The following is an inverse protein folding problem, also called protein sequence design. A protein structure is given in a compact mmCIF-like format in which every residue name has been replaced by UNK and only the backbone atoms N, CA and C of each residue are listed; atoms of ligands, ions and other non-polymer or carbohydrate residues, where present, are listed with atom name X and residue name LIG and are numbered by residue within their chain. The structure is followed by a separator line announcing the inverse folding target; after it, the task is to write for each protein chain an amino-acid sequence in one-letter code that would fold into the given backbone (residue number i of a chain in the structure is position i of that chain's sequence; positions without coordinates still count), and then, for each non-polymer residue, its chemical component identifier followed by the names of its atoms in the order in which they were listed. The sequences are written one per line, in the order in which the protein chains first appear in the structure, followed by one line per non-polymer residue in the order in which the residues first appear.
data_IF_712330619647
#
_entry.id   IF_712330619647
#
_cell.length_a   1.000
_cell.length_b   1.000
_cell.length_c   1.000
_cell.angle_alpha   90.00
_cell.angle_beta   90.00
_cell.angle_gamma   90.00
#
_symmetry.space_group_name_H-M   'P 1'
#
loop_
_entity.id
_entity.type
_entity.pdbx_description
1 polymer ?
#
# COMPACT_ATOMS: atom_id res chain seq x y z
N UNK A 1 -44.07 -63.54 -17.19
CA UNK A 1 -44.27 -61.98 -17.31
C UNK A 1 -43.05 -61.35 -16.52
N UNK A 2 -42.54 -61.64 -15.86
CA UNK A 2 -41.28 -60.87 -14.38
C UNK A 2 -39.92 -61.02 -15.42
N UNK A 3 -40.15 -62.09 -16.31
CA UNK A 3 -38.70 -62.35 -17.27
C UNK A 3 -38.41 -61.42 -18.71
N UNK A 4 -39.53 -60.68 -18.43
CA UNK A 4 -39.71 -60.12 -20.11
C UNK A 4 -39.45 -58.31 -19.36
N UNK A 5 -39.87 -58.08 -18.29
CA UNK A 5 -39.40 -56.70 -17.87
C UNK A 5 -38.47 -56.25 -17.87
N UNK A 6 -37.40 -57.34 -16.93
CA UNK A 6 -36.13 -57.77 -16.84
C UNK A 6 -34.94 -57.22 -17.96
N UNK A 7 -35.40 -58.03 -19.24
CA UNK A 7 -34.83 -58.14 -20.61
C UNK A 7 -34.90 -55.84 -20.52
N UNK A 8 -36.21 -55.79 -20.82
CA UNK A 8 -36.36 -54.11 -21.06
C UNK A 8 -35.66 -53.19 -19.96
N UNK A 9 -35.55 -53.19 -18.97
CA UNK A 9 -34.76 -52.80 -18.02
C UNK A 9 -33.18 -52.79 -18.29
N UNK A 10 -32.82 -53.47 -18.98
CA UNK A 10 -31.67 -53.71 -19.18
C UNK A 10 -31.44 -53.31 -20.79
N UNK A 11 -32.34 -53.33 -21.79
CA UNK A 11 -31.64 -52.37 -22.70
C UNK A 11 -32.02 -50.89 -22.52
N UNK A 12 -32.69 -50.45 -22.20
CA UNK A 12 -32.68 -48.95 -21.63
C UNK A 12 -31.63 -48.35 -20.70
N UNK A 13 -31.11 -49.34 -20.16
CA UNK A 13 -29.91 -48.95 -19.23
C UNK A 13 -28.77 -49.12 -20.10
N UNK A 14 -29.01 -49.97 -21.24
CA UNK A 14 -27.51 -49.86 -22.54
C UNK A 14 -27.84 -48.35 -23.20
N UNK A 15 -28.75 -48.35 -23.08
CA UNK A 15 -28.98 -46.63 -24.11
C UNK A 15 -28.62 -45.43 -23.09
N UNK A 16 -28.98 -45.91 -22.69
CA UNK A 16 -28.30 -44.54 -21.24
C UNK A 16 -27.30 -44.36 -20.83
N UNK A 17 -26.36 -45.37 -20.87
CA UNK A 17 -24.93 -45.25 -21.45
C UNK A 17 -24.41 -44.66 -22.67
N UNK A 18 -24.86 -44.55 -23.61
CA UNK A 18 -24.34 -44.12 -24.64
C UNK A 18 -24.17 -42.65 -24.92
N UNK A 19 -24.72 -41.73 -24.01
CA UNK A 19 -24.97 -40.71 -24.38
C UNK A 19 -23.99 -39.27 -23.22
N UNK A 20 -22.64 -40.37 -22.42
CA UNK A 20 -21.70 -39.46 -21.78
C UNK A 20 -20.37 -40.06 -21.85
N UNK A 21 -19.67 -38.66 -23.12
CA UNK A 21 -18.42 -38.44 -23.26
C UNK A 21 -18.08 -38.18 -24.85
N UNK A 22 -18.42 -36.97 -25.55
CA UNK A 22 -18.05 -36.35 -26.19
C UNK A 22 -17.46 -35.05 -25.86
N UNK A 23 -16.55 -34.72 -24.75
CA UNK A 23 -16.07 -33.74 -24.36
C UNK A 23 -14.85 -34.03 -24.36
N UNK A 24 -14.30 -34.40 -25.57
CA UNK A 24 -13.23 -34.52 -25.98
C UNK A 24 -12.75 -32.64 -26.20
N UNK A 25 -12.07 -32.24 -25.33
CA UNK A 25 -11.65 -30.62 -25.36
C UNK A 25 -11.28 -30.49 -27.00
N UNK A 26 -11.87 -29.72 -27.27
CA UNK A 26 -11.19 -29.16 -28.95
C UNK A 26 -10.41 -28.31 -28.48
N UNK A 27 -9.03 -28.74 -28.58
CA UNK A 27 -7.79 -28.07 -28.79
C UNK A 27 -7.86 -27.14 -29.99
N UNK A 28 -8.06 -26.01 -29.85
CA UNK A 28 -8.21 -25.31 -30.48
C UNK A 28 -6.47 -24.81 -31.18
N UNK A 29 -5.70 -24.93 -30.86
CA UNK A 29 -4.63 -24.88 -31.07
C UNK A 29 -4.22 -23.14 -31.37
N UNK A 30 -5.15 -22.38 -30.73
CA UNK A 30 -5.14 -20.90 -30.62
C UNK A 30 -4.02 -20.72 -29.61
N UNK A 31 -3.53 -20.16 -29.72
CA UNK A 31 -2.13 -19.67 -28.68
C UNK A 31 -2.21 -18.04 -28.95
N UNK A 32 -1.61 -16.99 -27.15
CA UNK A 32 -1.11 -16.10 -27.34
C UNK A 32 -0.06 -15.63 -26.39
N UNK A 33 0.85 -15.44 -27.04
CA UNK A 33 2.22 -14.63 -26.24
C UNK A 33 2.48 -13.25 -26.22
N UNK A 34 3.25 -13.06 -25.07
CA UNK A 34 3.69 -11.31 -25.13
C UNK A 34 4.44 -11.06 -23.72
N UNK A 35 4.54 -9.83 -23.73
CA UNK A 35 5.38 -9.27 -22.66
C UNK A 35 4.32 -8.21 -22.38
N UNK A 36 4.51 -7.95 -20.93
CA UNK A 36 4.09 -6.51 -20.47
C UNK A 36 4.64 -5.45 -19.62
N UNK A 37 4.68 -4.15 -19.76
CA UNK A 37 5.49 -3.35 -19.47
C UNK A 37 4.61 -2.79 -18.77
N UNK A 38 5.80 -1.11 -17.72
CA UNK A 38 5.42 -0.12 -16.54
C UNK A 38 5.02 0.76 -17.80
N UNK A 39 4.35 1.53 -18.65
CA UNK A 39 4.40 2.85 -19.28
C UNK A 39 5.57 3.86 -19.19
N UNK A 40 6.13 4.06 -17.94
CA UNK A 40 7.21 4.63 -17.31
C UNK A 40 8.67 4.55 -17.44
N UNK A 41 8.42 3.64 -16.48
CA UNK A 41 9.97 3.07 -16.53
C UNK A 41 10.49 2.12 -17.62
N UNK A 42 9.66 1.63 -18.36
CA UNK A 42 9.78 0.85 -19.80
C UNK A 42 10.31 -0.74 -19.14
N UNK A 43 9.99 -0.63 -17.73
CA UNK A 43 10.34 -2.08 -17.31
C UNK A 43 9.94 -3.54 -17.54
N UNK A 44 9.64 -4.45 -17.53
CA UNK A 44 9.06 -5.81 -17.23
C UNK A 44 8.21 -5.73 -16.09
N UNK A 45 6.78 -5.83 -16.11
CA UNK A 45 6.34 -6.48 -15.22
C UNK A 45 6.13 -7.97 -14.60
N UNK A 46 6.78 -8.54 -13.73
CA UNK A 46 6.50 -9.59 -13.09
C UNK A 46 5.53 -10.10 -12.54
N UNK A 47 4.30 -11.15 -12.95
CA UNK A 47 3.11 -11.74 -11.85
C UNK A 47 1.81 -11.47 -12.39
N UNK A 48 1.86 -10.10 -13.68
CA UNK A 48 0.86 -9.42 -13.64
C UNK A 48 -0.41 -10.54 -14.10
N UNK A 49 -1.35 -10.31 -13.49
CA UNK A 49 -2.50 -11.56 -14.29
C UNK A 49 -3.16 -11.37 -15.22
N UNK A 50 -2.95 -12.15 -16.69
CA UNK A 50 -3.92 -12.01 -17.77
C UNK A 50 -4.98 -13.00 -17.80
N UNK A 51 -6.07 -12.60 -17.97
CA UNK A 51 -7.18 -13.86 -18.40
C UNK A 51 -8.08 -13.33 -19.74
N UNK A 52 -9.13 -14.44 -19.76
CA UNK A 52 -9.91 -13.87 -21.11
C UNK A 52 -11.30 -13.67 -20.47
N UNK A 53 -11.80 -12.14 -20.36
CA UNK A 53 -12.56 -12.07 -20.03
C UNK A 53 -14.02 -12.77 -20.13
N UNK A 54 -14.88 -13.47 -19.08
CA UNK A 54 -16.10 -14.37 -19.55
C UNK A 54 -15.50 -15.79 -19.43
N UNK A 55 -14.48 -16.13 -19.35
CA UNK A 55 -13.84 -17.93 -18.99
C UNK A 55 -13.01 -17.80 -18.06
N UNK A 56 -12.61 -18.93 -17.13
CA UNK A 56 -11.90 -19.16 -15.98
C UNK A 56 -10.41 -19.49 -16.98
N UNK A 57 -9.84 -18.98 -18.43
CA UNK A 57 -9.01 -19.53 -18.80
C UNK A 57 -7.66 -18.08 -18.66
N UNK A 58 -6.42 -17.98 -18.16
CA UNK A 58 -5.95 -16.59 -17.78
C UNK A 58 -4.39 -17.73 -17.36
N UNK A 59 -3.60 -16.81 -17.22
CA UNK A 59 -2.12 -16.68 -17.40
C UNK A 59 -1.46 -15.63 -16.18
N UNK A 60 -0.27 -15.88 -15.68
CA UNK A 60 0.48 -14.64 -15.14
C UNK A 60 2.08 -14.57 -15.91
N UNK A 61 2.27 -13.38 -16.22
CA UNK A 61 3.55 -12.88 -16.55
C UNK A 61 4.93 -14.00 -15.88
N UNK A 62 6.08 -14.14 -16.01
CA UNK A 62 7.05 -14.98 -15.43
C UNK A 62 7.76 -13.70 -15.34
N UNK A 63 8.58 -14.20 -14.52
CA UNK A 63 10.09 -13.80 -13.46
C UNK A 63 10.33 -12.59 -14.47
N UNK A 64 10.45 -12.48 -15.52
CA UNK A 64 10.87 -11.75 -17.22
C UNK A 64 9.75 -10.80 -17.55
N UNK A 65 8.70 -10.76 -16.84
CA UNK A 65 7.45 -10.46 -17.55
C UNK A 65 7.00 -10.83 -19.07
N UNK A 66 6.68 -12.21 -19.31
CA UNK A 66 6.62 -12.43 -20.42
C UNK A 66 5.38 -13.42 -20.04
N UNK A 67 4.51 -13.67 -20.82
CA UNK A 67 3.21 -14.64 -20.63
C UNK A 67 2.78 -15.25 -21.65
N UNK A 68 2.14 -16.86 -21.72
CA UNK A 68 1.80 -17.31 -22.94
C UNK A 68 0.43 -18.14 -22.26
N UNK A 69 -0.76 -17.54 -23.00
CA UNK A 69 -2.09 -18.61 -23.21
C UNK A 69 -2.04 -19.59 -24.20
N UNK A 70 -2.17 -20.91 -23.94
CA UNK A 70 -2.63 -22.08 -24.98
C UNK A 70 -4.34 -22.32 -25.05
N UNK A 71 -4.21 -23.02 -26.13
CA UNK A 71 -5.61 -23.90 -26.38
C UNK A 71 -6.83 -22.73 -26.28
N UNK A 72 -6.92 -21.42 -26.66
CA UNK A 72 -7.96 -20.37 -26.38
C UNK A 72 -8.74 -21.23 -26.87
N UNK A 73 -10.48 -20.61 -26.78
CA UNK A 73 -11.77 -20.89 -27.45
C UNK A 73 -11.66 -19.53 -28.70
N UNK A 74 -12.15 -20.57 -30.28
CA UNK A 74 -11.81 -19.42 -31.23
C UNK A 74 -13.33 -18.38 -30.68
N UNK A 75 -13.08 -16.98 -31.33
CA UNK A 75 -14.14 -15.91 -31.50
C UNK A 75 -13.43 -14.73 -31.17
N UNK A 76 -13.95 -13.99 -30.64
CA UNK A 76 -14.20 -12.51 -30.24
C UNK A 76 -13.77 -12.69 -28.97
N UNK A 77 -13.15 -12.22 -28.01
CA UNK A 77 -13.06 -12.45 -26.69
C UNK A 77 -12.24 -10.56 -26.32
N UNK A 78 -12.18 -10.29 -24.84
CA UNK A 78 -11.33 -9.63 -24.36
C UNK A 78 -10.31 -10.34 -23.43
N UNK A 79 -8.84 -9.67 -23.69
CA UNK A 79 -8.04 -10.03 -22.36
C UNK A 79 -8.00 -8.93 -21.95
N UNK A 80 -7.85 -9.11 -20.43
CA UNK A 80 -7.81 -8.13 -19.32
C UNK A 80 -6.60 -8.30 -18.59
N UNK A 81 -5.81 -7.53 -18.54
CA UNK A 81 -4.67 -7.47 -18.02
C UNK A 81 -4.79 -6.81 -16.74
N UNK A 82 -4.35 -7.35 -15.75
CA UNK A 82 -5.41 -6.47 -14.15
C UNK A 82 -3.29 -7.22 -13.43
N UNK A 83 -2.65 -6.08 -12.48
CA UNK A 83 -1.47 -6.37 -11.48
C UNK A 83 -1.94 -5.07 -10.33
N UNK A 84 -2.06 -5.33 -9.06
CA UNK A 84 -2.09 -4.78 -8.35
C UNK A 84 -0.93 -3.41 -8.36
N UNK A 85 -1.73 -1.82 -7.58
CA UNK A 85 -1.24 -0.83 -8.05
C UNK A 85 -1.04 -0.39 -9.66
N UNK A 86 -1.72 -0.79 -10.46
CA UNK A 86 -2.06 -0.68 -12.11
C UNK A 86 -2.86 -0.71 -12.54
N UNK A 87 -3.63 0.21 -13.42
CA UNK A 87 -4.35 0.02 -14.61
C UNK A 87 -5.00 -1.08 -14.70
N UNK A 88 -5.88 -1.32 -14.54
CA UNK A 88 -6.76 -2.84 -15.72
C UNK A 88 -6.50 -2.33 -17.21
N UNK A 89 -5.55 -2.63 -18.04
CA UNK A 89 -5.71 -2.64 -19.38
C UNK A 89 -6.86 -3.80 -20.38
N UNK A 90 -7.14 -3.43 -20.98
CA UNK A 90 -7.90 -4.27 -21.92
C UNK A 90 -7.66 -4.55 -23.43
N UNK A 91 -8.05 -5.38 -23.87
CA UNK A 91 -7.80 -5.43 -25.31
C UNK A 91 -8.34 -6.18 -26.16
N UNK A 92 -9.48 -6.44 -26.90
CA UNK A 92 -10.11 -7.14 -28.10
C UNK A 92 -9.23 -7.43 -29.08
N UNK A 93 -9.37 -8.89 -28.73
CA UNK A 93 -8.66 -10.11 -29.92
C UNK A 93 -9.74 -10.79 -30.64
N UNK A 94 -9.84 -11.10 -31.81
CA UNK A 94 -10.09 -12.27 -33.06
C UNK A 94 -8.60 -13.37 -32.42
N UNK A 95 -9.72 -14.27 -32.12
CA UNK A 95 -9.01 -15.80 -31.29
C UNK A 95 -9.13 -16.55 -32.75
N UNK A 96 -8.31 -17.03 -33.63
CA UNK A 96 -8.53 -18.32 -34.80
C UNK A 96 -8.08 -19.42 -34.34
N UNK A 97 -8.70 -20.75 -34.75
CA UNK A 97 -8.15 -21.95 -35.00
C UNK A 97 -6.71 -22.24 -35.37
N UNK A 98 -5.87 -22.72 -34.76
CA UNK A 98 -4.37 -23.15 -34.98
C UNK A 98 -3.49 -21.88 -35.22
N UNK A 99 -3.81 -20.64 -34.70
CA UNK A 99 -2.87 -19.44 -34.83
C UNK A 99 -1.98 -19.14 -33.18
N UNK A 100 -1.05 -18.42 -33.48
CA UNK A 100 -0.22 -18.27 -32.52
C UNK A 100 -0.06 -16.68 -32.88
N UNK A 101 -0.37 -15.80 -31.41
CA UNK A 101 -0.52 -14.31 -31.64
C UNK A 101 0.49 -13.76 -30.77
N UNK A 102 0.97 -12.81 -31.19
CA UNK A 102 1.60 -11.80 -30.18
C UNK A 102 1.16 -10.70 -30.06
N UNK A 103 0.88 -10.31 -28.41
CA UNK A 103 -0.12 -8.86 -27.86
C UNK A 103 0.94 -8.86 -27.05
N UNK A 104 1.22 -7.45 -26.88
CA UNK A 104 1.90 -7.10 -25.70
C UNK A 104 0.56 -5.77 -25.10
N UNK A 105 1.49 -5.54 -23.73
CA UNK A 105 0.42 -4.71 -23.35
C UNK A 105 1.47 -3.63 -22.27
N UNK A 106 0.98 -2.32 -22.57
CA UNK A 106 2.00 -1.45 -21.08
C UNK A 106 0.63 -0.87 -20.23
N UNK A 107 0.98 -0.92 -19.12
CA UNK A 107 -0.04 -1.07 -17.83
C UNK A 107 0.47 0.58 -17.28
N UNK A 108 -0.58 1.91 -17.15
CA UNK A 108 -0.38 2.47 -16.15
C UNK A 108 -0.39 2.03 -15.06
N UNK A 109 0.72 2.93 -14.00
CA UNK A 109 0.32 2.95 -12.09
C UNK A 109 -1.29 3.82 -12.01
N UNK A 110 -1.86 3.23 -11.74
CA UNK A 110 -2.92 3.48 -11.03
C UNK A 110 -2.97 3.78 -9.55
N UNK A 111 -3.23 5.78 -9.22
CA UNK A 111 -2.83 5.34 -7.82
C UNK A 111 -4.53 5.28 -7.72
N UNK A 112 -4.82 3.78 -7.01
CA UNK A 112 -6.02 3.59 -7.05
C UNK A 112 -6.09 3.95 -5.00
N UNK A 113 -6.93 4.91 -4.80
CA UNK A 113 -7.22 4.73 -3.51
C UNK A 113 -8.16 3.72 -2.93
N UNK A 114 -7.57 2.51 -2.57
CA UNK A 114 -7.83 1.45 -2.26
C UNK A 114 -8.43 1.78 -0.38
N UNK A 115 -9.63 0.98 -0.61
CA UNK A 115 -9.91 0.99 1.20
C UNK A 115 -8.65 0.81 1.98
N UNK A 116 -7.99 1.88 2.43
CA UNK A 116 -7.23 1.75 3.14
C UNK A 116 -7.21 0.71 4.48
N UNK A 117 -6.09 -0.29 4.48
CA UNK A 117 -6.44 -1.13 5.56
C UNK A 117 -5.81 -0.08 6.54
N UNK A 118 -6.58 -0.67 7.77
CA UNK A 118 -6.38 0.06 9.35
C UNK A 118 -6.06 -0.89 10.37
N UNK A 119 -5.04 -1.42 11.21
CA UNK A 119 -4.92 -1.59 12.12
C UNK A 119 -5.32 -1.52 13.52
N UNK A 120 -5.40 0.27 13.88
CA UNK A 120 -5.08 0.96 14.67
C UNK A 120 -6.84 0.59 15.46
N UNK A 121 -7.83 0.52 14.66
CA UNK A 121 -9.21 0.45 14.90
C UNK A 121 -9.58 -0.65 15.84
N UNK A 122 -9.04 -2.23 15.29
CA UNK A 122 -9.60 -2.81 16.78
C UNK A 122 -8.20 -3.94 16.56
N UNK A 123 -6.51 -3.39 16.80
CA UNK A 123 -5.49 -4.33 16.57
C UNK A 123 -5.61 -5.43 15.78
N UNK A 124 -6.39 -5.29 14.55
CA UNK A 124 -6.35 -6.47 13.25
C UNK A 124 -6.55 -5.63 12.42
N UNK A 125 -5.91 -6.21 11.07
CA UNK A 125 -5.76 -5.30 9.92
C UNK A 125 -7.29 -5.38 9.26
N UNK A 126 -8.18 -4.49 8.95
CA UNK A 126 -9.39 -4.66 8.67
C UNK A 126 -9.58 -2.95 7.79
N UNK A 127 -10.21 -3.34 7.08
CA UNK A 127 -10.48 -2.11 5.72
C UNK A 127 -11.09 -0.73 6.63
N UNK A 128 -10.80 -0.01 6.55
CA UNK A 128 -11.37 1.56 7.04
C UNK A 128 -12.84 1.26 6.99
N UNK A 129 -13.48 0.93 5.86
CA UNK A 129 -14.88 1.29 6.13
C UNK A 129 -15.25 -0.23 6.82
N UNK A 130 -15.00 -0.86 7.41
CA UNK A 130 -15.48 -2.05 8.14
C UNK A 130 -14.95 -1.47 9.64
N UNK A 131 -14.17 -0.56 10.01
CA UNK A 131 -13.45 -0.07 11.08
C UNK A 131 -14.68 0.01 11.97
N UNK A 132 -14.70 -0.26 13.68
CA UNK A 132 -16.09 0.08 14.24
C UNK A 132 -15.69 1.44 14.80
N UNK A 133 -14.60 2.08 14.72
CA UNK A 133 -14.37 3.43 14.83
C UNK A 133 -13.69 4.44 13.57
N UNK A 134 -13.71 5.91 13.48
CA UNK A 134 -13.46 6.74 12.74
C UNK A 134 -12.02 6.78 12.46
N UNK A 135 -11.00 6.18 11.65
CA UNK A 135 -9.79 6.32 11.42
C UNK A 135 -9.39 6.75 10.35
N UNK A 136 -8.60 8.05 10.84
CA UNK A 136 -8.03 9.38 9.66
C UNK A 136 -6.91 8.15 9.15
N UNK A 137 -6.25 8.81 7.82
CA UNK A 137 -5.42 8.05 7.38
C UNK A 137 -3.97 8.66 6.50
N UNK A 138 -3.32 9.59 7.05
CA UNK A 138 -2.22 10.43 6.84
C UNK A 138 -1.12 9.45 6.06
N UNK A 139 -1.40 9.24 4.96
CA UNK A 139 -0.61 8.66 3.80
C UNK A 139 0.33 9.07 3.22
N UNK A 140 1.70 8.20 2.27
CA UNK A 140 3.13 9.42 2.22
C UNK A 140 3.21 10.24 1.22
N UNK A 141 1.90 9.88 0.59
CA UNK A 141 1.86 10.85 -0.61
C UNK A 141 1.51 12.40 0.27
N UNK A 142 0.43 12.31 0.86
CA UNK A 142 0.77 13.94 1.74
C UNK A 142 1.66 14.53 2.36
N UNK A 143 2.12 13.54 3.07
CA UNK A 143 3.58 13.98 3.81
C UNK A 143 4.61 14.44 2.57
N UNK A 144 4.65 13.70 1.32
CA UNK A 144 5.42 14.00 0.26
C UNK A 144 5.23 15.58 -0.37
N UNK A 145 3.69 15.56 -0.81
CA UNK A 145 3.46 16.91 -1.20
C UNK A 145 3.85 17.88 -0.16
N UNK A 146 3.35 17.54 0.95
CA UNK A 146 3.27 18.76 2.42
C UNK A 146 5.05 19.17 2.52
N UNK A 147 5.69 18.40 2.05
CA UNK A 147 7.13 18.04 2.13
C UNK A 147 7.75 17.98 3.91
N UNK A 148 7.06 17.29 4.22
CA UNK A 148 6.89 17.22 5.81
C UNK A 148 8.30 16.06 6.14
N UNK A 149 9.46 16.38 6.95
CA UNK A 149 10.64 15.98 7.13
C UNK A 149 10.30 15.09 8.75
N UNK A 150 9.37 15.03 9.40
CA UNK A 150 8.91 14.67 10.54
C UNK A 150 7.82 14.20 10.91
N UNK A 151 7.14 13.26 11.94
CA UNK A 151 6.03 13.05 12.02
C UNK A 151 5.37 14.53 12.23
N UNK A 152 5.94 15.19 13.96
CA UNK A 152 5.45 16.23 13.84
C UNK A 152 4.52 17.63 12.82
N UNK A 153 5.00 17.88 11.69
CA UNK A 153 4.72 18.26 10.22
C UNK A 153 3.78 17.41 9.88
N UNK A 154 3.80 16.62 9.54
CA UNK A 154 2.87 15.53 9.13
C UNK A 154 1.55 15.71 9.73
N UNK A 155 1.29 15.70 11.20
CA UNK A 155 0.54 15.47 11.56
C UNK A 155 -0.44 17.08 11.99
N UNK A 156 0.40 18.29 11.35
CA UNK A 156 0.02 19.18 11.35
C UNK A 156 -1.35 19.11 10.36
N UNK A 157 -1.34 18.41 9.21
CA UNK A 157 -2.32 18.23 8.05
C UNK A 157 -3.49 17.58 8.26
N UNK A 158 -3.27 16.62 9.53
CA UNK A 158 -4.78 15.70 9.56
C UNK A 158 -5.77 16.15 10.36
N UNK A 159 -6.70 16.34 9.86
CA UNK A 159 -7.62 16.87 10.76
C UNK A 159 -8.00 16.42 11.92
N UNK A 160 -8.52 17.51 12.98
CA UNK A 160 -8.67 17.17 14.04
C UNK A 160 -7.99 17.19 15.45
N UNK A 161 -6.43 17.04 14.64
CA UNK A 161 -5.10 17.09 15.01
C UNK A 161 -4.85 18.79 15.26
N UNK A 162 -3.80 19.00 16.07
CA UNK A 162 -3.42 20.52 16.56
C UNK A 162 -1.80 20.19 17.28
N UNK A 163 -0.63 20.40 16.43
CA UNK A 163 0.71 20.28 16.76
C UNK A 163 0.68 21.90 17.33
N UNK A 164 1.18 21.85 18.39
CA UNK A 164 1.65 22.66 19.19
C UNK A 164 3.16 22.79 19.84
N UNK A 165 3.89 24.01 19.76
CA UNK A 165 5.06 23.30 20.62
C UNK A 165 4.94 23.94 22.15
N UNK A 166 5.29 23.24 23.23
CA UNK A 166 4.62 23.21 24.07
C UNK A 166 5.76 24.14 25.07
N UNK A 167 7.47 24.02 24.77
CA UNK A 167 8.53 24.62 25.01
C UNK A 167 9.33 24.89 24.18
N UNK A 168 9.03 26.59 23.65
CA UNK A 168 10.26 27.18 22.42
C UNK A 168 11.42 27.23 23.02
N UNK A 169 11.95 27.16 23.78
CA UNK A 169 13.09 27.21 24.56
C UNK A 169 13.84 25.59 24.48
N UNK A 170 12.95 24.66 24.44
CA UNK A 170 13.30 23.24 24.87
C UNK A 170 13.43 22.59 23.46
N UNK A 171 12.52 22.67 22.21
CA UNK A 171 12.18 22.01 21.53
C UNK A 171 10.73 21.50 20.96
N UNK A 172 9.83 21.26 22.24
CA UNK A 172 9.30 20.07 22.49
C UNK A 172 7.80 20.35 22.06
N UNK A 173 7.28 19.41 21.12
CA UNK A 173 6.30 19.19 20.37
C UNK A 173 4.99 18.22 21.19
N UNK A 174 4.28 18.92 21.27
CA UNK A 174 2.54 18.17 21.70
C UNK A 174 1.86 18.02 20.73
N UNK A 175 1.24 17.02 20.77
CA UNK A 175 0.33 16.85 19.67
C UNK A 175 -1.44 16.99 20.60
N UNK A 176 -2.60 17.85 20.27
CA UNK A 176 -3.94 17.90 21.01
C UNK A 176 -4.49 17.08 19.71
N UNK A 177 -5.42 16.22 20.65
CA UNK A 177 -7.05 15.55 19.46
C UNK A 177 -8.09 15.68 20.26
N UNK A 178 -8.37 16.54 19.21
CA UNK A 178 -9.95 17.14 19.86
C UNK A 178 -9.70 18.23 20.87
N UNK A 179 -8.66 18.97 21.46
CA UNK A 179 -8.87 19.84 22.26
C UNK A 179 -8.10 19.78 23.30
N UNK A 180 -7.70 18.02 23.77
CA UNK A 180 -7.08 17.23 24.91
C UNK A 180 -5.89 17.64 24.59
N UNK A 181 -5.15 17.59 25.20
CA UNK A 181 -3.44 17.79 25.93
C UNK A 181 -2.94 16.76 25.55
N UNK A 182 -1.48 16.73 24.89
CA UNK A 182 -0.68 16.09 24.69
C UNK A 182 -0.62 14.41 25.39
N UNK A 183 -0.45 14.40 26.80
CA UNK A 183 -0.43 13.20 27.93
C UNK A 183 -1.89 12.39 27.32
N UNK A 184 -3.06 12.98 27.40
CA UNK A 184 -4.38 12.10 26.42
C UNK A 184 -4.33 11.65 25.00
N UNK A 185 -3.14 11.87 24.01
CA UNK A 185 -2.98 11.53 22.90
C UNK A 185 -1.63 10.25 23.14
N UNK A 186 -2.23 8.60 22.71
CA UNK A 186 -1.83 7.76 22.82
C UNK A 186 -0.67 7.64 21.53
N UNK A 187 0.54 7.70 21.59
CA UNK A 187 1.63 7.26 20.27
C UNK A 187 2.12 6.11 20.08
N UNK A 188 1.64 5.33 19.12
CA UNK A 188 1.95 4.08 18.85
C UNK A 188 2.99 3.76 17.41
N UNK A 189 4.20 3.09 17.57
CA UNK A 189 4.53 1.97 16.34
C UNK A 189 4.56 1.01 16.00
N UNK A 190 3.87 0.73 14.91
CA UNK A 190 3.45 -0.88 14.78
C UNK A 190 2.46 -1.44 15.69
N UNK A 191 1.74 -0.21 16.01
CA UNK A 191 0.69 -1.08 17.48
C UNK A 191 0.66 -0.80 18.74
N UNK A 192 2.28 -0.95 19.03
CA UNK A 192 2.78 -0.75 20.24
C UNK A 192 3.14 0.51 20.74
N UNK A 193 2.66 0.73 22.47
CA UNK A 193 3.17 1.99 22.60
C UNK A 193 4.34 2.22 22.97
N UNK A 194 4.85 3.11 22.23
CA UNK A 194 6.76 3.70 22.27
C UNK A 194 6.68 5.23 23.66
N UNK A 195 5.92 5.60 23.40
CA UNK A 195 5.51 7.08 24.51
C UNK A 195 4.53 6.72 25.98
N UNK A 196 4.94 6.85 26.66
CA UNK A 196 4.73 7.19 28.13
C UNK A 196 4.14 8.23 28.19
N UNK A 197 2.96 8.83 28.92
CA UNK A 197 2.66 9.85 29.16
C UNK A 197 3.89 11.40 29.48
N UNK A 198 5.09 10.62 30.47
CA UNK A 198 5.90 11.63 30.51
C UNK A 198 6.98 11.71 29.39
N UNK A 199 7.51 11.30 28.55
CA UNK A 199 8.23 11.29 27.33
C UNK A 199 7.67 11.57 25.99
N UNK A 200 6.35 12.00 26.21
CA UNK A 200 5.57 12.58 25.21
C UNK A 200 6.18 14.02 24.17
N UNK A 201 7.18 14.83 25.05
CA UNK A 201 7.03 16.13 24.64
C UNK A 201 8.41 15.87 23.51
N UNK A 202 9.86 15.08 23.32
CA UNK A 202 10.71 14.65 22.54
C UNK A 202 10.60 14.38 21.04
N UNK A 203 9.78 13.60 21.41
CA UNK A 203 9.85 12.21 19.99
C UNK A 203 9.45 12.62 19.15
N UNK A 204 8.46 13.65 18.91
CA UNK A 204 7.67 13.82 17.51
C UNK A 204 8.17 14.48 16.38
N UNK A 205 9.12 15.09 16.57
CA UNK A 205 10.38 15.97 15.78
C UNK A 205 11.59 14.59 15.84
N UNK A 206 11.86 13.67 16.31
CA UNK A 206 12.40 12.88 15.73
C UNK A 206 12.49 11.62 15.09
N UNK A 207 11.24 11.26 15.08
CA UNK A 207 10.31 10.34 14.29
C UNK A 207 10.08 11.11 12.86
N UNK A 208 11.87 10.38 12.11
CA UNK A 208 11.36 10.57 10.38
C UNK A 208 10.28 10.05 9.75
N UNK A 209 9.62 11.23 8.11
CA UNK A 209 9.02 10.73 7.70
C UNK A 209 9.51 9.80 6.66
N UNK A 210 10.70 9.31 6.64
CA UNK A 210 11.15 8.24 5.55
C UNK A 210 11.32 6.69 5.72
N UNK A 211 11.06 6.85 7.27
CA UNK A 211 10.89 5.47 7.90
C UNK A 211 8.90 5.10 7.83
N UNK A 212 8.07 5.97 7.97
CA UNK A 212 6.60 5.60 7.47
C UNK A 212 6.27 5.57 6.49
N UNK A 213 5.42 4.45 6.51
CA UNK A 213 4.68 3.55 5.26
C UNK A 213 3.09 4.62 5.35
N UNK A 214 2.46 4.69 6.48
CA UNK A 214 1.63 5.69 6.64
C UNK A 214 0.99 6.20 8.47
N UNK A 215 0.57 6.73 8.59
CA UNK A 215 -0.32 7.07 9.99
C UNK A 215 -1.57 7.13 10.08
N UNK A 216 -1.93 6.59 11.14
CA UNK A 216 -3.14 5.93 10.92
C UNK A 216 -3.90 7.06 12.17
N UNK A 217 -4.84 7.73 12.27
CA UNK A 217 -5.32 8.08 13.40
C UNK A 217 -6.73 7.90 13.98
N UNK A 218 -6.64 7.55 15.22
CA UNK A 218 -8.12 7.33 15.95
C UNK A 218 -8.24 8.36 16.80
N UNK A 219 -9.75 9.19 16.42
CA UNK A 219 -9.78 10.04 17.79
C UNK A 219 -10.95 9.87 18.61
N UNK A 220 -10.71 9.50 19.79
CA UNK A 220 -11.55 9.27 21.23
C UNK A 220 -10.99 7.40 20.70
N UNK A 221 -11.44 7.37 22.42
CA UNK A 221 -12.07 6.02 22.42
C UNK A 221 -11.27 4.85 22.47
N UNK A 222 -9.77 5.28 22.24
CA UNK A 222 -8.50 4.11 22.34
C UNK A 222 -8.30 3.54 23.52
N UNK A 223 -8.74 3.95 24.81
CA UNK A 223 -8.14 3.73 25.74
C UNK A 223 -8.59 2.51 26.12
N UNK A 224 -9.30 1.40 25.34
CA UNK A 224 -10.12 0.00 25.71
C UNK A 224 -8.11 -1.22 25.03
N UNK A 225 -7.88 -0.24 24.01
CA UNK A 225 -6.89 -1.05 23.76
C UNK A 225 -6.06 -0.48 23.80
N UNK A 226 -5.01 0.79 23.99
CA UNK A 226 -3.87 0.79 23.73
C UNK A 226 -3.61 1.48 25.18
N UNK A 227 -4.52 1.52 26.22
CA UNK A 227 -4.06 2.07 27.32
C UNK A 227 -4.74 3.64 28.01
N UNK A 228 -4.38 4.11 28.78
CA UNK A 228 -5.10 5.05 29.74
C UNK A 228 -4.64 6.40 29.28
N UNK A 229 -3.27 6.42 28.63
CA UNK A 229 -3.15 7.80 27.68
C UNK A 229 -4.15 8.05 26.56
N UNK A 230 -4.72 6.89 26.36
CA UNK A 230 -5.36 7.12 24.75
C UNK A 230 -7.00 7.53 24.84
N UNK A 231 -7.08 8.51 25.43
CA UNK A 231 -8.46 9.49 26.24
C UNK A 231 -8.88 10.01 24.50
N UNK A 232 -8.16 11.03 24.26
CA UNK A 232 -8.24 11.56 22.96
C UNK A 232 -7.86 10.93 21.86
N UNK A 233 -7.43 9.79 21.67
CA UNK A 233 -7.34 9.21 20.86
C UNK A 233 -6.07 8.23 20.46
N UNK A 234 -5.64 7.59 19.54
CA UNK A 234 -4.41 7.65 19.19
C UNK A 234 -3.78 7.51 17.78
N UNK A 235 -2.57 7.74 17.87
CA UNK A 235 -1.83 8.18 16.61
C UNK A 235 -0.55 6.51 16.43
N UNK A 236 -0.95 6.11 15.39
CA UNK A 236 -0.17 4.83 14.88
C UNK A 236 0.60 4.97 13.79
N UNK A 237 1.81 5.34 14.17
CA UNK A 237 2.52 5.51 12.94
C UNK A 237 3.26 3.74 12.73
N UNK A 238 2.71 3.37 11.16
CA UNK A 238 3.03 2.14 10.36
C UNK A 238 4.23 2.58 9.98
N UNK A 239 5.58 1.42 10.17
CA UNK A 239 6.61 1.40 9.30
C UNK A 239 6.42 0.93 7.98
N UNK A 240 7.78 1.23 7.21
CA UNK A 240 7.67 0.61 6.23
C UNK A 240 8.26 -0.81 6.26
N UNK A 241 7.70 -1.88 5.57
CA UNK A 241 7.93 -2.92 5.11
C UNK A 241 8.75 -3.08 3.82
N UNK A 242 9.89 -4.02 4.28
CA UNK A 242 10.92 -3.90 2.81
C UNK A 242 10.16 -5.27 1.67
N UNK A 243 9.54 -4.71 0.83
CA UNK A 243 8.75 -6.09 -0.29
C UNK A 243 10.00 -5.98 -1.46
N UNK A 244 11.25 -5.35 -1.33
CA UNK A 244 12.01 -5.47 -2.79
C UNK A 244 13.76 -4.79 -2.03
N UNK A 245 14.44 -5.50 -3.22
CA UNK A 245 15.53 -4.73 -2.90
C UNK A 245 15.62 -2.91 -3.20
N UNK A 246 15.80 -2.39 -2.53
CA UNK A 246 15.91 -1.00 -2.86
C UNK A 246 16.97 -0.19 -2.18
N UNK A 247 17.86 0.98 -3.02
CA UNK A 247 18.04 2.05 -2.08
C UNK A 247 17.72 3.06 -2.93
N UNK A 248 17.45 4.31 -1.73
CA UNK A 248 17.54 5.41 -1.65
C UNK A 248 17.97 6.51 -1.04
N UNK A 249 18.59 7.64 -1.49
CA UNK A 249 19.20 8.55 -0.93
C UNK A 249 17.90 9.86 -1.07
N UNK A 250 18.27 10.81 -0.22
CA UNK A 250 17.62 12.29 -0.68
C UNK A 250 18.28 12.96 0.39
N UNK A 251 18.62 14.62 -0.82
CA UNK A 251 18.65 15.68 0.22
C UNK A 251 17.92 16.66 -0.02
N UNK A 252 17.35 16.93 0.63
CA UNK A 252 16.82 18.82 0.31
C UNK A 252 17.52 19.85 1.10
N UNK A 253 17.47 21.02 0.76
CA UNK A 253 17.76 22.34 0.97
C UNK A 253 16.23 23.23 1.02
N UNK A 254 15.96 23.87 2.16
CA UNK A 254 14.63 24.56 2.22
C UNK A 254 14.95 26.03 3.26
N UNK A 255 14.42 27.17 1.95
CA UNK A 255 14.52 28.39 2.96
C UNK A 255 13.56 28.63 4.14
N UNK A 256 13.58 28.54 5.38
CA UNK A 256 12.31 28.93 6.20
C UNK A 256 11.88 30.61 6.11
N UNK A 257 10.39 30.47 6.40
CA UNK A 257 9.81 31.91 6.10
C UNK A 257 10.38 33.22 5.30
N UNK A 258 11.50 32.60 4.25
CA UNK A 258 12.05 33.79 4.06
C UNK A 258 12.94 34.81 4.53
N UNK A 259 13.53 34.07 6.05
CA UNK A 259 14.32 35.06 6.91
C UNK A 259 15.59 34.35 6.29
N UNK A 260 15.87 33.84 5.12
CA UNK A 260 16.94 33.17 4.89
C UNK A 260 17.85 32.19 5.58
N UNK A 261 17.58 31.65 6.68
CA UNK A 261 18.18 30.40 7.30
C UNK A 261 17.40 29.25 6.69
N UNK A 262 18.24 28.37 6.40
CA UNK A 262 18.20 27.21 5.58
C UNK A 262 18.30 25.95 7.00
N UNK A 263 17.40 24.59 6.24
CA UNK A 263 17.17 23.90 6.42
C UNK A 263 17.69 22.74 5.50
N UNK A 264 18.84 21.65 6.27
CA UNK A 264 19.81 21.03 5.15
C UNK A 264 19.25 19.69 5.72
N UNK A 265 18.19 18.94 4.94
CA UNK A 265 17.97 17.23 5.99
C UNK A 265 18.31 15.94 4.68
N UNK A 266 19.02 15.23 4.80
CA UNK A 266 19.44 14.66 4.36
C UNK A 266 18.99 12.84 4.70
N UNK A 267 18.04 12.13 4.28
CA UNK A 267 17.61 10.78 4.23
C UNK A 267 18.22 9.98 3.71
N UNK A 268 18.14 8.84 3.95
CA UNK A 268 19.13 7.43 3.35
C UNK A 268 17.94 6.20 3.75
N UNK A 269 17.54 5.62 2.43
CA UNK A 269 17.07 4.06 2.93
C UNK A 269 17.03 3.01 2.24
N UNK A 270 17.47 2.00 2.71
CA UNK A 270 18.13 0.50 1.99
C UNK A 270 17.13 -0.66 2.54
N UNK A 271 16.75 -1.58 1.74
CA UNK A 271 16.10 -2.80 2.08
C UNK A 271 17.12 -3.32 1.11
N UNK A 272 16.95 -4.79 1.68
CA UNK A 272 16.96 -6.20 1.16
C UNK A 272 16.42 -7.23 1.38
N UNK A 273 15.57 -7.98 0.83
CA UNK A 273 14.79 -8.87 0.90
C UNK A 273 15.68 -10.54 0.59
N UNK A 274 15.10 -11.46 0.95
CA UNK A 274 15.51 -12.64 0.28
C UNK A 274 14.58 -13.23 -1.12
N UNK A 275 14.84 -13.69 -1.91
CA UNK A 275 14.61 -14.04 -3.14
C UNK A 275 13.03 -14.93 -3.02
N UNK A 276 13.31 -15.83 -1.97
CA UNK A 276 11.57 -16.41 -1.63
C UNK A 276 10.76 -15.25 -0.87
N UNK A 277 11.29 -13.84 -0.93
CA UNK A 277 10.33 -12.78 -0.24
C UNK A 277 9.63 -13.18 1.12
N UNK A 278 10.39 -14.06 1.72
CA UNK A 278 9.79 -14.31 3.08
C UNK A 278 10.63 -13.60 4.40
N UNK A 279 11.45 -12.94 3.88
CA UNK A 279 12.21 -12.48 5.20
C UNK A 279 13.09 -11.05 4.50
N UNK A 280 13.20 -10.11 5.50
CA UNK A 280 13.82 -9.09 4.59
C UNK A 280 14.54 -7.81 5.78
N UNK A 281 15.64 -6.88 5.38
CA UNK A 281 15.87 -6.25 6.67
C UNK A 281 15.66 -4.85 5.73
N UNK A 282 15.12 -3.58 6.49
CA UNK A 282 14.85 -2.50 5.91
C UNK A 282 15.93 -1.45 6.78
N UNK A 283 16.98 -0.55 6.47
CA UNK A 283 17.65 0.48 7.38
C UNK A 283 17.17 1.95 6.50
N UNK A 284 16.86 2.98 7.41
CA UNK A 284 16.55 4.46 7.21
C UNK A 284 17.36 5.07 8.28
N UNK A 285 17.34 6.12 7.99
CA UNK A 285 18.93 7.23 8.39
C UNK A 285 18.00 8.75 8.12
N UNK A 286 17.87 10.21 9.11
CA UNK A 286 17.84 11.02 8.33
C UNK A 286 18.95 11.67 9.00
N UNK A 287 19.74 12.64 8.75
CA UNK A 287 20.09 13.72 9.22
C UNK A 287 19.57 14.98 9.06
N UNK A 288 19.27 15.82 9.97
CA UNK A 288 18.24 16.83 9.87
C UNK A 288 19.35 18.19 10.69
N UNK A 289 19.63 19.26 9.90
CA UNK A 289 20.36 20.30 10.60
C UNK A 289 19.56 21.91 10.24
N UNK A 290 18.84 22.43 10.76
CA UNK A 290 18.30 23.55 11.11
C UNK A 290 18.86 24.78 11.48
N UNK A 291 19.39 26.07 10.67
CA UNK A 291 19.73 27.35 11.11
C UNK A 291 18.64 27.63 11.85
N UNK A 292 18.75 28.46 13.46
CA UNK A 292 18.54 29.17 14.16
C UNK A 292 17.85 30.55 13.20
N UNK A 293 16.73 31.64 13.85
CA UNK A 293 16.22 32.69 12.66
C UNK A 293 16.11 33.55 14.02
N UNK A 294 15.45 34.64 13.69
CA UNK A 294 14.92 35.17 14.39
C UNK A 294 14.06 36.06 13.76
N UNK A 295 12.88 36.30 13.53
CA UNK A 295 11.65 36.30 12.81
C UNK A 295 11.22 37.72 13.59
N UNK A 296 11.53 38.22 14.55
CA UNK A 296 10.36 39.82 14.78
C UNK A 296 11.34 40.63 15.52
N UNK A 297 12.81 40.39 15.80
CA UNK A 297 13.90 41.11 15.49
C UNK A 297 14.67 41.62 17.17
N UNK A 298 13.69 40.17 18.05
CA UNK A 298 13.31 40.24 19.64
C UNK A 298 15.25 39.91 20.47
N UNK A 299 15.91 39.99 19.14
CA UNK A 299 17.37 39.21 19.74
C UNK A 299 17.49 38.03 19.77
N UNK A 300 16.22 36.94 20.20
CA UNK A 300 15.90 35.73 20.83
C UNK A 300 15.94 34.69 19.19
N UNK A 301 16.52 33.40 19.48
CA UNK A 301 15.78 32.88 17.96
C UNK A 301 14.20 32.14 18.17
N UNK A 302 13.70 31.67 16.68
CA UNK A 302 12.50 31.33 16.78
C UNK A 302 13.14 29.71 17.30
N UNK A 303 13.92 29.17 17.09
CA UNK A 303 14.31 27.82 17.22
C UNK A 303 15.18 27.42 18.01
N UNK A 304 15.09 26.13 19.18
CA UNK A 304 16.12 25.78 19.62
C UNK A 304 16.97 24.93 18.85
N UNK A 305 18.13 25.21 19.41
CA UNK A 305 19.35 24.26 19.21
C UNK A 305 19.31 23.17 19.75
N UNK A 306 18.68 22.17 18.92
CA UNK A 306 19.02 20.50 19.39
C UNK A 306 20.19 19.71 19.15
#
# INVERSE_FOLDING_TARGET
MKKFFTLILCLLAVHAYGQADEDISRQTDANIFGHVLETKTQEHLPYVVIKLKGTTIGTTTDATGHYFLKNLPKGTFTLEVSMMGFKTATREVEIKARTTQEIDFELDEENVSLDAVVVSANRNETTRRLAPSLVSILDMKTLDVTNSKTLSEGLKFQPGLRVENNCQNCGTTQVRINGLDGPYSQILIDSRPVIGALAGVYNLEQIPTNMIERIEVVRGGGSALFGANAIGGTINIITREPIRNSGEFGHTFTSINGSGALENNTTFNASIVNDNRNAGIMVYGQHRLREGYDLDGDGFTEMPLL
#
